data_IF_349424683792
#
_entry.id   IF_349424683792
#
_cell.length_a   1.000
_cell.length_b   1.000
_cell.length_c   1.000
_cell.angle_alpha   90.00
_cell.angle_beta   90.00
_cell.angle_gamma   90.00
#
_symmetry.space_group_name_H-M   'P 1'
#
loop_
_entity.id
_entity.type
_entity.pdbx_description
1 polymer ?
#
# COMPACT_ATOMS: atom_id res chain seq x y z
N UNK A 1 -28.60 -23.04 -13.72
CA UNK A 1 -28.21 -21.87 -14.22
C UNK A 1 -27.85 -20.82 -13.19
N UNK A 2 -28.21 -20.56 -12.08
CA UNK A 2 -27.95 -19.63 -10.69
C UNK A 2 -26.79 -20.02 -9.78
N UNK A 3 -26.38 -21.32 -9.70
CA UNK A 3 -25.65 -21.74 -9.02
C UNK A 3 -24.11 -21.60 -9.54
N UNK A 4 -23.82 -21.65 -10.73
CA UNK A 4 -22.47 -21.34 -11.56
C UNK A 4 -22.49 -19.54 -11.69
N UNK A 5 -23.18 -18.91 -11.22
CA UNK A 5 -23.03 -17.60 -11.00
C UNK A 5 -22.36 -16.85 -9.54
N UNK A 6 -23.01 -17.47 -8.88
CA UNK A 6 -22.93 -17.36 -7.10
C UNK A 6 -21.03 -18.15 -7.00
N UNK A 7 -21.00 -19.62 -7.75
CA UNK A 7 -19.54 -19.78 -7.62
C UNK A 7 -18.66 -19.01 -8.71
N UNK A 8 -18.69 -18.42 -9.40
CA UNK A 8 -17.91 -17.83 -10.58
C UNK A 8 -17.78 -15.96 -9.56
N UNK A 9 -18.88 -15.63 -8.89
CA UNK A 9 -19.00 -14.65 -8.46
C UNK A 9 -17.87 -14.76 -6.79
N UNK A 10 -17.97 -15.72 -6.01
CA UNK A 10 -16.94 -16.02 -5.37
C UNK A 10 -15.65 -16.30 -5.72
N UNK A 11 -15.37 -17.23 -6.87
CA UNK A 11 -14.38 -17.44 -6.96
C UNK A 11 -13.47 -15.73 -7.74
N UNK A 12 -14.16 -14.99 -8.32
CA UNK A 12 -13.91 -13.86 -9.16
C UNK A 12 -13.31 -12.98 -7.33
N UNK A 13 -14.57 -12.62 -6.43
CA UNK A 13 -14.28 -12.22 -5.03
C UNK A 13 -12.80 -12.84 -4.34
N UNK A 14 -12.74 -13.82 -4.30
CA UNK A 14 -11.13 -14.43 -3.88
C UNK A 14 -9.93 -14.17 -4.29
N UNK A 15 -10.10 -14.17 -5.93
CA UNK A 15 -9.04 -13.39 -7.04
C UNK A 15 -8.71 -12.44 -6.35
N UNK A 16 -9.39 -11.78 -6.41
CA UNK A 16 -9.43 -9.93 -6.60
C UNK A 16 -9.23 -9.99 -4.80
N UNK A 17 -9.31 -10.51 -3.71
CA UNK A 17 -8.77 -10.73 -2.63
C UNK A 17 -7.51 -10.48 -2.43
N UNK A 18 -6.94 -11.83 -2.96
CA UNK A 18 -6.07 -12.63 -2.88
C UNK A 18 -4.82 -11.68 -3.69
N UNK A 19 -5.02 -10.72 -4.73
CA UNK A 19 -4.47 -9.67 -5.42
C UNK A 19 -4.47 -8.82 -4.50
N UNK A 20 -5.57 -8.13 -4.14
CA UNK A 20 -5.38 -7.27 -3.14
C UNK A 20 -4.13 -7.22 -1.82
N UNK A 21 -4.07 -8.24 -1.06
CA UNK A 21 -3.08 -8.86 -0.35
C UNK A 21 -1.40 -8.86 -0.90
N UNK A 22 -1.67 -9.21 -2.14
CA UNK A 22 0.47 -9.43 -2.87
C UNK A 22 0.29 -7.92 -2.99
N UNK A 23 -0.36 -7.07 -3.72
CA UNK A 23 -0.30 -5.55 -3.84
C UNK A 23 -0.04 -5.20 -2.57
N UNK A 24 -0.67 -5.19 -1.91
CA UNK A 24 -0.07 -4.71 -0.28
C UNK A 24 0.70 -4.69 -0.08
N UNK A 25 1.32 -6.36 -0.03
CA UNK A 25 3.14 -6.55 0.39
C UNK A 25 3.88 -6.24 -0.05
N UNK A 26 3.92 -6.18 -1.31
CA UNK A 26 4.82 -5.77 -2.50
C UNK A 26 4.78 -3.72 -2.48
N UNK A 27 4.01 -3.23 -1.79
CA UNK A 27 3.52 -1.76 -1.81
C UNK A 27 4.31 -1.68 -0.51
N UNK A 28 4.11 -2.31 0.48
CA UNK A 28 4.73 -2.04 1.75
C UNK A 28 6.35 -1.96 1.58
N UNK A 29 7.08 -3.43 1.13
CA UNK A 29 7.96 -4.21 0.77
C UNK A 29 8.65 -2.83 -0.19
N UNK A 30 8.33 -2.33 -1.11
CA UNK A 30 8.83 -1.19 -2.45
C UNK A 30 9.39 -0.04 -1.38
N UNK A 31 8.05 -0.03 -0.08
CA UNK A 31 8.25 1.60 0.49
C UNK A 31 9.69 1.13 1.48
N UNK A 32 9.62 0.09 1.72
CA UNK A 32 10.62 -0.44 3.52
C UNK A 32 12.16 -0.13 2.40
N UNK A 33 11.77 -0.30 1.08
CA UNK A 33 12.99 -0.50 0.33
C UNK A 33 13.24 1.12 -0.10
N UNK A 34 12.63 1.63 -0.72
CA UNK A 34 12.73 3.63 -0.62
C UNK A 34 12.87 3.77 0.66
N UNK A 35 12.28 3.77 1.95
CA UNK A 35 12.99 4.59 3.27
C UNK A 35 14.74 4.05 3.48
N UNK A 36 14.87 2.82 2.98
CA UNK A 36 16.33 2.19 3.60
C UNK A 36 17.19 2.47 2.87
N UNK A 37 16.92 2.56 1.22
CA UNK A 37 18.44 2.67 0.46
C UNK A 37 18.44 4.06 -0.28
N UNK A 38 17.15 5.19 0.01
CA UNK A 38 17.04 6.10 -1.44
C UNK A 38 16.83 6.84 0.52
N UNK A 39 16.63 7.17 1.74
CA UNK A 39 16.69 7.81 2.29
C UNK A 39 17.25 7.43 3.93
N UNK A 40 18.71 7.03 3.36
CA UNK A 40 20.10 6.12 4.18
C UNK A 40 20.43 7.78 5.22
N UNK A 41 20.00 8.85 5.25
CA UNK A 41 20.38 9.72 6.23
C UNK A 41 19.56 10.43 7.23
N UNK A 42 18.07 10.52 6.89
CA UNK A 42 17.08 10.76 7.67
C UNK A 42 16.28 9.93 8.22
N UNK A 43 15.83 9.99 9.86
CA UNK A 43 15.10 9.53 10.16
C UNK A 43 14.02 9.87 9.91
N UNK A 44 12.61 9.67 9.72
CA UNK A 44 11.58 10.37 9.29
C UNK A 44 10.83 10.19 10.79
N UNK A 45 10.91 9.59 10.87
CA UNK A 45 9.67 9.21 12.51
C UNK A 45 10.54 9.96 13.57
N UNK A 46 12.08 10.16 13.89
CA UNK A 46 12.68 11.05 14.94
C UNK A 46 12.39 12.65 14.40
N UNK A 47 12.15 12.95 13.45
CA UNK A 47 11.98 14.10 12.77
C UNK A 47 10.18 14.70 13.06
N UNK A 48 9.34 13.49 12.80
CA UNK A 48 7.82 13.80 12.66
C UNK A 48 8.09 13.94 14.71
N UNK A 49 8.91 13.35 15.38
CA UNK A 49 8.60 13.38 17.22
C UNK A 49 8.90 14.75 17.37
N UNK A 50 9.95 14.86 16.69
CA UNK A 50 10.61 16.79 16.89
C UNK A 50 9.41 17.67 16.25
N UNK A 51 8.60 17.46 15.67
CA UNK A 51 7.64 18.38 15.28
C UNK A 51 7.73 19.02 14.06
N UNK A 52 8.77 17.88 12.97
CA UNK A 52 9.21 18.16 11.69
C UNK A 52 7.67 18.32 10.73
N UNK A 53 7.55 19.59 10.37
CA UNK A 53 6.23 19.70 9.74
C UNK A 53 6.56 18.81 8.40
N UNK A 54 7.27 19.29 7.59
CA UNK A 54 7.61 18.87 6.30
C UNK A 54 8.06 17.13 6.19
N UNK A 55 8.30 16.54 7.08
CA UNK A 55 8.89 15.12 7.56
C UNK A 55 7.32 14.51 7.85
N UNK A 56 6.75 15.16 8.10
CA UNK A 56 5.37 14.57 8.20
C UNK A 56 4.36 14.79 7.21
N UNK A 57 5.02 15.48 6.07
CA UNK A 57 3.90 15.89 4.89
C UNK A 57 4.33 14.79 3.74
N UNK A 58 5.41 14.69 3.81
CA UNK A 58 6.26 13.50 3.05
C UNK A 58 5.84 12.28 3.02
N UNK A 59 5.61 11.76 4.50
CA UNK A 59 5.20 10.93 4.72
C UNK A 59 4.23 10.40 4.48
N UNK A 60 3.22 11.23 4.74
CA UNK A 60 1.91 11.29 4.47
C UNK A 60 1.56 10.86 3.45
N UNK A 61 2.18 11.81 1.62
CA UNK A 61 2.12 11.84 0.69
C UNK A 61 2.59 10.60 0.28
N UNK A 62 3.45 9.80 0.75
CA UNK A 62 3.88 7.95 0.56
C UNK A 62 3.31 7.41 0.88
N UNK A 63 2.14 7.52 1.96
CA UNK A 63 1.16 6.28 2.66
C UNK A 63 -0.30 6.62 1.44
N UNK A 64 -0.78 8.02 0.90
CA UNK A 64 -1.67 8.33 0.30
C UNK A 64 -1.25 7.35 -1.34
N UNK A 65 -0.05 7.49 -1.48
CA UNK A 65 0.69 6.91 -3.05
C UNK A 65 0.15 5.24 -3.01
N UNK A 66 0.58 5.02 -1.60
CA UNK A 66 0.51 3.04 -1.48
C UNK A 66 -1.38 3.12 -1.68
N UNK A 67 -2.02 3.98 -1.02
CA UNK A 67 -2.93 3.76 -1.01
C UNK A 67 -4.25 4.18 -2.27
N UNK A 68 -3.35 4.53 -3.08
CA UNK A 68 -3.93 4.72 -4.84
C UNK A 68 -3.29 3.46 -5.09
N UNK A 69 -1.82 3.04 -4.91
CA UNK A 69 -1.79 1.70 -6.13
C UNK A 69 -2.78 0.50 -5.56
N UNK A 70 -2.77 0.44 -4.07
CA UNK A 70 -3.90 -0.73 -4.30
C UNK A 70 -5.14 -0.35 -4.83
N UNK A 71 -5.61 0.84 -4.34
CA UNK A 71 -7.30 1.01 -5.08
C UNK A 71 -6.72 0.64 -6.35
N UNK A 72 -6.08 1.03 -7.24
CA UNK A 72 -6.06 0.84 -8.83
C UNK A 72 -5.69 -0.23 -9.14
N UNK A 73 -5.38 -1.47 -8.32
CA UNK A 73 -4.70 -2.54 -8.48
C UNK A 73 -6.44 -3.40 -8.45
N UNK A 74 -7.30 -2.85 -7.36
CA UNK A 74 -8.94 -3.81 -7.40
C UNK A 74 -9.36 -3.13 -8.38
N UNK A 75 -9.55 -2.03 -8.91
CA UNK A 75 -10.33 -1.10 -9.98
C UNK A 75 -10.13 -2.20 -11.27
#
# INVERSE_FOLDING_TARGET
MEISSIQQTLTFLGINLLYALVTLLVSVFALVIIDKYVFTKIDFIEEIKKGNIAASIFQSTILIFIGLVVAVSMS
#
